data_IF_926849642218
#
_entry.id   IF_926849642218
#
_cell.length_a   1.000
_cell.length_b   1.000
_cell.length_c   1.000
_cell.angle_alpha   90.00
_cell.angle_beta   90.00
_cell.angle_gamma   90.00
#
_symmetry.space_group_name_H-M   'P 1'
#
loop_
_entity.id
_entity.type
_entity.pdbx_description
1 polymer ?
#
# COMPACT_ATOMS: atom_id res chain seq x y z
N UNK A 1 10.23 21.42 7.88
CA UNK A 1 10.00 21.93 6.69
C UNK A 1 8.90 20.62 6.53
N UNK A 2 9.43 19.51 5.81
CA UNK A 2 8.67 18.47 5.79
C UNK A 2 7.35 18.05 6.91
N UNK A 3 8.20 18.66 8.27
CA UNK A 3 6.98 18.22 8.65
C UNK A 3 5.97 19.26 9.31
N UNK A 4 5.59 20.31 8.42
CA UNK A 4 4.60 21.10 8.48
C UNK A 4 3.52 20.50 7.44
N UNK A 5 3.43 19.84 6.32
CA UNK A 5 2.90 19.29 5.87
C UNK A 5 2.83 18.21 5.35
N UNK A 6 3.11 17.11 5.78
CA UNK A 6 2.95 15.55 6.15
C UNK A 6 1.64 14.88 5.49
N UNK A 7 2.22 15.11 4.03
CA UNK A 7 1.14 13.72 3.17
C UNK A 7 2.33 12.97 3.45
N UNK A 8 1.26 11.91 3.89
CA UNK A 8 1.95 10.37 3.89
C UNK A 8 1.61 9.85 3.07
N UNK A 9 2.08 8.42 2.55
CA UNK A 9 2.08 7.62 1.49
C UNK A 9 0.30 7.12 1.84
N UNK A 10 -0.02 7.50 2.97
CA UNK A 10 -1.46 7.27 2.83
C UNK A 10 -2.70 7.84 2.78
N UNK A 11 -2.52 9.16 2.12
CA UNK A 11 -2.83 10.40 2.52
C UNK A 11 -3.31 10.41 0.85
N UNK A 12 -5.14 10.47 1.07
CA UNK A 12 -5.92 10.01 -0.44
C UNK A 12 -5.69 11.66 -1.00
N UNK A 13 -4.79 11.56 -1.98
CA UNK A 13 -5.10 13.24 -2.14
C UNK A 13 -5.20 13.19 -3.82
N UNK A 14 -5.35 12.72 -4.74
CA UNK A 14 -5.00 11.87 -5.80
C UNK A 14 -6.62 11.35 -6.45
N UNK A 15 -7.02 12.08 -7.43
CA UNK A 15 -8.72 12.13 -8.18
C UNK A 15 -8.06 11.15 -9.25
N UNK A 16 -9.43 10.16 -9.37
CA UNK A 16 -9.43 9.28 -10.58
C UNK A 16 -8.36 9.62 -11.57
N UNK A 17 -8.19 11.25 -12.26
CA UNK A 17 -7.93 11.17 -13.56
C UNK A 17 -6.33 11.25 -13.60
N UNK A 18 -5.73 12.37 -12.33
CA UNK A 18 -4.36 11.65 -12.00
C UNK A 18 -4.01 10.50 -11.61
N UNK A 19 -4.51 9.73 -10.73
CA UNK A 19 -4.00 8.94 -9.93
C UNK A 19 -4.06 7.77 -12.06
N UNK A 20 -5.08 7.97 -12.53
CA UNK A 20 -4.48 7.24 -14.06
C UNK A 20 -3.43 7.73 -14.83
N UNK A 21 -2.92 8.79 -14.69
CA UNK A 21 -1.68 9.20 -15.29
C UNK A 21 -0.54 8.87 -14.69
N UNK A 22 -0.56 9.10 -13.47
CA UNK A 22 0.84 8.84 -12.51
C UNK A 22 0.87 7.33 -12.54
N UNK A 23 -0.39 6.11 -12.69
CA UNK A 23 0.05 4.72 -12.58
C UNK A 23 0.31 4.52 -14.33
N UNK A 24 -0.01 4.96 -15.15
CA UNK A 24 -0.17 4.86 -16.13
C UNK A 24 -1.31 4.05 -16.88
N UNK A 25 -1.92 3.63 -16.66
CA UNK A 25 -3.68 3.20 -16.49
C UNK A 25 -5.00 4.19 -16.75
N UNK A 26 -5.54 3.02 -17.55
CA UNK A 26 -7.41 4.20 -17.64
C UNK A 26 -7.96 4.27 -16.24
N UNK A 27 -8.47 5.06 -16.12
CA UNK A 27 -9.86 5.80 -15.50
C UNK A 27 -10.52 3.96 -15.30
N UNK A 28 -11.08 3.59 -16.43
CA UNK A 28 -12.05 2.93 -16.14
C UNK A 28 -11.13 1.25 -15.73
N UNK A 29 -9.85 1.36 -15.89
CA UNK A 29 -9.49 0.35 -15.09
C UNK A 29 -8.98 0.10 -13.12
N UNK A 30 -8.96 1.01 -13.29
CA UNK A 30 -8.77 1.69 -11.95
C UNK A 30 -10.60 1.59 -10.96
N UNK A 31 -11.58 1.31 -11.72
CA UNK A 31 -12.45 1.30 -11.49
C UNK A 31 -12.73 -0.04 -11.21
N UNK A 32 -12.50 -0.92 -12.44
CA UNK A 32 -12.58 -2.13 -12.09
C UNK A 32 -11.78 -2.75 -11.42
N UNK A 33 -10.15 -2.30 -10.64
CA UNK A 33 -9.42 -2.93 -9.74
C UNK A 33 -9.97 -2.29 -8.41
N UNK A 34 -10.82 -1.42 -8.20
CA UNK A 34 -11.79 -0.77 -7.22
C UNK A 34 -12.72 -1.86 -6.55
N UNK A 35 -13.11 -2.06 -8.28
CA UNK A 35 -14.26 -3.28 -7.85
C UNK A 35 -13.72 -4.99 -7.10
N UNK A 36 -12.67 -5.00 -7.99
CA UNK A 36 -12.27 -6.37 -8.15
C UNK A 36 -11.14 -6.52 -6.33
N UNK A 37 -11.72 -5.53 -5.58
CA UNK A 37 -10.30 -5.22 -4.30
C UNK A 37 -9.35 -5.68 -4.30
N UNK A 38 -8.51 -5.12 -5.85
CA UNK A 38 -6.81 -4.96 -6.08
C UNK A 38 -6.64 -3.73 -5.19
N UNK A 39 -7.43 -2.63 -5.45
CA UNK A 39 -7.29 -1.28 -4.66
C UNK A 39 -8.15 -0.78 -3.72
N UNK A 40 -8.16 0.10 -2.88
CA UNK A 40 -9.27 0.72 -1.91
C UNK A 40 -9.20 1.80 -1.96
N UNK A 41 -9.44 2.89 -3.15
CA UNK A 41 -9.44 3.84 -2.81
C UNK A 41 -10.66 4.64 -2.29
N UNK A 42 -10.19 6.13 -1.30
CA UNK A 42 -11.13 6.62 -0.15
C UNK A 42 -12.08 7.21 -1.15
N UNK A 43 -13.53 7.36 -0.33
CA UNK A 43 -14.50 8.20 -0.77
C UNK A 43 -14.42 9.41 -1.00
N UNK A 44 -15.37 10.61 -1.16
CA UNK A 44 -15.37 11.68 -0.42
C UNK A 44 -16.65 11.91 -0.34
N UNK A 45 -16.96 12.81 0.26
CA UNK A 45 -18.55 12.63 0.44
C UNK A 45 -19.61 12.46 -0.85
N UNK A 46 -19.36 13.16 -1.58
CA UNK A 46 -19.79 12.97 -3.25
C UNK A 46 -20.02 11.75 -3.90
N UNK A 47 -18.80 10.60 -3.54
CA UNK A 47 -19.10 9.79 -3.88
C UNK A 47 -17.45 9.52 -4.86
N UNK A 48 -16.88 10.03 -5.02
CA UNK A 48 -15.36 10.46 -5.89
C UNK A 48 -14.46 9.65 -5.30
N UNK A 49 -13.69 9.19 -5.93
CA UNK A 49 -12.52 8.15 -5.22
C UNK A 49 -11.08 9.44 -5.34
N UNK A 50 -10.63 8.63 -4.32
CA UNK A 50 -8.75 9.37 -3.91
C UNK A 50 -8.14 8.82 -3.72
N UNK A 51 -7.08 9.10 -4.46
CA UNK A 51 -5.81 7.48 -4.05
C UNK A 51 -5.25 8.36 -3.18
N UNK A 52 -4.04 7.37 -3.18
CA UNK A 52 -2.99 7.94 -1.69
C UNK A 52 -1.72 7.47 -2.67
N UNK A 53 -0.92 8.01 -2.67
CA UNK A 53 0.69 7.82 -3.25
C UNK A 53 0.70 6.34 -2.78
N UNK A 54 0.22 5.51 -1.87
CA UNK A 54 0.81 4.13 -1.96
C UNK A 54 0.27 3.36 -2.89
N UNK A 55 -1.27 3.76 -2.90
CA UNK A 55 -2.16 3.41 -4.06
C UNK A 55 -1.76 3.50 -5.53
N UNK A 56 -1.25 4.39 -5.98
CA UNK A 56 -0.22 5.00 -7.10
C UNK A 56 0.78 3.50 -7.30
N UNK A 57 1.37 3.53 -6.22
CA UNK A 57 2.72 2.67 -6.13
C UNK A 57 2.11 1.01 -6.10
N UNK A 58 0.78 0.72 -5.26
CA UNK A 58 0.21 -0.39 -5.90
C UNK A 58 -0.01 -0.59 -7.29
N UNK A 59 -0.98 0.29 -7.86
CA UNK A 59 -1.63 0.08 -9.61
C UNK A 59 -0.15 -0.17 -10.04
N UNK A 60 1.43 0.60 -9.99
CA UNK A 60 1.76 0.61 -11.12
C UNK A 60 2.78 -1.08 -10.42
N UNK A 61 2.57 -1.47 -9.46
CA UNK A 61 2.81 -2.97 -8.88
C UNK A 61 1.99 -3.69 -10.30
N UNK A 62 0.47 -3.62 -9.65
CA UNK A 62 -0.19 -4.72 -10.58
C UNK A 62 -0.37 -4.46 -12.02
N UNK A 63 0.07 -3.76 -12.57
CA UNK A 63 0.50 -3.14 -14.05
C UNK A 63 1.61 -4.16 -14.37
N UNK A 64 3.14 -4.26 -13.69
CA UNK A 64 4.22 -4.81 -13.94
C UNK A 64 3.79 -6.60 -13.81
N UNK A 65 3.02 -6.88 -12.76
CA UNK A 65 2.63 -7.96 -12.29
C UNK A 65 1.94 -8.57 -13.95
N UNK A 66 1.22 -7.96 -14.16
CA UNK A 66 -0.24 -8.52 -15.33
C UNK A 66 1.11 -8.33 -16.46
N UNK A 67 1.46 -7.36 -16.97
CA UNK A 67 2.64 -6.75 -18.57
C UNK A 67 3.65 -7.64 -18.56
N UNK A 68 4.50 -7.50 -17.53
CA UNK A 68 6.00 -8.14 -17.47
C UNK A 68 6.02 -9.62 -16.88
N UNK A 69 4.74 -10.05 -15.65
CA UNK A 69 4.95 -11.53 -15.43
C UNK A 69 4.06 -12.16 -16.13
N UNK A 70 3.39 -11.74 -16.31
CA UNK A 70 1.99 -12.25 -17.28
C UNK A 70 1.05 -13.07 -16.61
N UNK A 71 0.44 -12.72 -15.56
CA UNK A 71 0.07 -12.80 -13.98
C UNK A 71 -1.22 -12.17 -14.68
N UNK A 72 -2.39 -13.26 -14.11
CA UNK A 72 -3.47 -12.89 -14.60
C UNK A 72 -4.27 -11.93 -13.31
N UNK A 73 -5.49 -11.58 -13.57
CA UNK A 73 -5.76 -10.64 -12.46
C UNK A 73 -6.09 -11.57 -10.85
N UNK A 74 -6.24 -12.81 -10.72
CA UNK A 74 -6.67 -13.65 -9.54
C UNK A 74 -5.46 -13.68 -8.80
N UNK A 75 -4.20 -14.33 -9.60
CA UNK A 75 -2.80 -14.35 -8.76
C UNK A 75 -2.28 -13.42 -8.78
N UNK A 76 -2.38 -11.82 -8.99
CA UNK A 76 -1.97 -10.62 -8.86
C UNK A 76 -2.78 -10.41 -7.26
N UNK A 77 -4.32 -10.49 -6.99
CA UNK A 77 -5.10 -9.97 -6.15
C UNK A 77 -4.27 -10.78 -4.98
N UNK A 78 -4.07 -12.66 -5.35
CA UNK A 78 -3.09 -13.45 -3.95
C UNK A 78 -2.08 -13.00 -3.48
N UNK A 79 -1.31 -12.39 -4.58
CA UNK A 79 0.45 -11.94 -4.52
C UNK A 79 0.21 -10.57 -3.59
N UNK A 80 -0.14 -9.79 -3.75
CA UNK A 80 -0.64 -8.37 -2.90
C UNK A 80 -1.31 -8.58 -2.01
N UNK A 81 -1.95 -9.99 -1.71
CA UNK A 81 -2.51 -10.20 0.06
C UNK A 81 -1.57 -11.11 0.59
N UNK A 82 -0.63 -11.89 0.04
CA UNK A 82 0.40 -12.32 0.22
C UNK A 82 1.92 -11.23 0.57
N UNK A 83 1.80 -9.96 -0.15
CA UNK A 83 2.81 -9.15 0.20
C UNK A 83 2.40 -8.45 1.28
N UNK A 84 0.95 -8.66 1.47
CA UNK A 84 0.90 -7.11 2.81
C UNK A 84 0.79 -8.49 4.14
N UNK A 85 1.19 -9.67 4.00
CA UNK A 85 0.62 -10.84 5.08
C UNK A 85 2.66 -10.46 5.30
N UNK A 86 3.00 -10.87 4.50
CA UNK A 86 4.39 -10.57 4.75
C UNK A 86 4.89 -9.17 5.51
N UNK A 87 4.39 -7.98 4.81
CA UNK A 87 4.42 -6.84 5.35
C UNK A 87 4.41 -6.92 6.97
N UNK A 88 3.30 -7.26 7.13
CA UNK A 88 2.43 -6.98 8.54
C UNK A 88 3.35 -8.44 9.49
N UNK A 89 4.18 -9.65 9.22
CA UNK A 89 4.67 -10.30 9.52
C UNK A 89 5.83 -9.73 9.88
N UNK A 90 6.83 -8.72 8.79
CA UNK A 90 7.89 -8.25 9.14
C UNK A 90 7.99 -7.21 10.41
N UNK A 91 6.65 -6.10 10.36
CA UNK A 91 6.67 -5.67 11.50
C UNK A 91 6.66 -6.01 12.34
N UNK A 92 5.84 -6.99 12.77
CA UNK A 92 5.67 -7.71 13.73
C UNK A 92 6.72 -8.23 14.47
N UNK A 93 7.83 -8.76 13.59
CA UNK A 93 9.50 -9.71 14.02
C UNK A 93 9.88 -8.22 14.05
N UNK A 94 10.32 -7.09 13.49
CA UNK A 94 10.82 -5.76 14.15
C UNK A 94 9.88 -5.37 15.33
N UNK A 95 9.37 -5.34 16.19
CA UNK A 95 8.80 -4.99 17.14
C UNK A 95 9.13 -5.70 18.27
N UNK A 96 8.58 -7.41 17.94
CA UNK A 96 9.75 -8.16 19.01
C UNK A 96 10.70 -8.22 19.22
N UNK A 97 11.71 -7.46 18.04
CA UNK A 97 13.13 -7.64 17.75
C UNK A 97 13.02 -6.73 18.70
N UNK A 98 12.53 -5.43 18.88
CA UNK A 98 12.86 -4.28 19.47
C UNK A 98 12.55 -4.73 21.18
N UNK A 99 11.56 -5.34 21.17
CA UNK A 99 10.89 -5.44 22.74
C UNK A 99 11.98 -6.63 23.34
N UNK A 100 12.45 -7.67 22.43
CA UNK A 100 13.80 -8.62 23.32
C UNK A 100 14.67 -7.65 23.57
N UNK A 101 15.60 -7.11 22.99
CA UNK A 101 16.50 -5.76 22.74
C UNK A 101 16.69 -5.52 23.95
N UNK A 102 15.31 -4.36 24.11
CA UNK A 102 15.19 -3.36 25.59
C UNK A 102 15.24 -4.52 26.77
N UNK A 103 14.11 -5.72 26.59
CA UNK A 103 14.19 -6.53 27.88
C UNK A 103 15.75 -7.29 28.32
N UNK A 104 16.30 -7.36 27.31
CA UNK A 104 17.55 -7.82 27.72
C UNK A 104 18.61 -6.29 28.33
N UNK A 105 18.60 -5.84 27.52
CA UNK A 105 19.37 -3.90 28.05
C UNK A 105 18.54 -4.11 29.76
N UNK A 106 17.39 -3.97 29.96
CA UNK A 106 17.28 -3.61 31.55
C UNK A 106 17.60 -4.84 32.04
N UNK A 107 17.84 -6.33 31.69
CA UNK A 107 18.01 -7.28 32.53
C UNK A 107 19.50 -7.24 32.74
N UNK A 108 20.27 -6.65 31.88
CA UNK A 108 21.80 -6.44 32.02
C UNK A 108 22.21 -5.23 33.24
N UNK A 109 21.31 -3.90 32.81
CA UNK A 109 21.34 -3.25 33.67
C UNK A 109 21.45 -3.27 35.09
N UNK A 110 20.57 -4.20 35.56
CA UNK A 110 19.89 -4.45 36.70
C UNK A 110 21.22 -5.51 37.26
N UNK A 111 22.16 -5.69 36.61
CA UNK A 111 23.37 -7.16 37.43
C UNK A 111 24.40 -6.78 37.85
#
# INVERSE_FOLDING_TARGET
MREMFQLTDDTPVYVISVAAQLSGLHPQTLRQYDRLGLVSPDRTPGGGRRYSARDIGLLREVQRLSQHENINLAGIKRILELENQVHGLRQRAEALEAELAHTLAATAATV
#
